data_IF_729738149374
#
_entry.id   IF_729738149374
#
_cell.length_a   1.000
_cell.length_b   1.000
_cell.length_c   1.000
_cell.angle_alpha   90.00
_cell.angle_beta   90.00
_cell.angle_gamma   90.00
#
_symmetry.space_group_name_H-M   'P 1'
#
loop_
_entity.id
_entity.type
_entity.pdbx_description
1 polymer ?
#
# COMPACT_ATOMS: atom_id res chain seq x y z
N UNK A 1 -12.20 -9.48 -25.61
CA UNK A 1 -11.75 -9.91 -24.04
C UNK A 1 -10.50 -9.10 -24.45
N UNK A 2 -10.05 -8.64 -23.66
CA UNK A 2 -8.64 -7.55 -23.43
C UNK A 2 -7.83 -8.52 -22.23
N UNK A 3 -6.86 -9.50 -22.70
CA UNK A 3 -5.91 -10.20 -21.98
C UNK A 3 -5.21 -9.25 -21.34
N UNK A 4 -5.47 -9.21 -19.92
CA UNK A 4 -4.67 -7.78 -19.07
C UNK A 4 -3.17 -8.76 -18.45
N UNK A 5 -2.92 -10.23 -19.40
CA UNK A 5 -1.51 -10.87 -18.86
C UNK A 5 -0.55 -10.24 -19.43
N UNK A 6 -0.50 -9.21 -20.44
CA UNK A 6 0.52 -8.94 -21.29
C UNK A 6 1.25 -7.46 -21.19
N UNK A 7 0.49 -6.33 -20.53
CA UNK A 7 0.70 -5.41 -20.13
C UNK A 7 1.40 -5.38 -18.75
N UNK A 8 2.89 -5.23 -18.56
CA UNK A 8 3.90 -4.88 -18.38
C UNK A 8 3.84 -3.42 -17.92
N UNK A 9 2.51 -2.77 -17.93
CA UNK A 9 2.91 -1.36 -17.65
C UNK A 9 1.89 -0.97 -16.81
N UNK A 10 2.16 -0.57 -15.21
CA UNK A 10 1.70 0.18 -14.44
C UNK A 10 0.65 -0.16 -14.17
N UNK A 11 0.55 -1.18 -13.03
CA UNK A 11 -1.20 -1.90 -13.32
C UNK A 11 -2.25 -0.64 -12.06
N UNK A 12 -1.57 0.13 -11.39
CA UNK A 12 -2.13 1.55 -10.94
C UNK A 12 -3.21 2.24 -11.92
N UNK A 13 -2.38 2.36 -13.67
CA UNK A 13 -3.10 3.13 -14.39
C UNK A 13 -4.27 2.34 -15.01
N UNK A 14 -4.00 1.01 -15.34
CA UNK A 14 -4.94 0.00 -15.33
C UNK A 14 -6.17 -0.66 -14.70
N UNK A 15 -5.92 -0.31 -13.36
CA UNK A 15 -6.78 0.16 -12.38
C UNK A 15 -7.91 1.06 -12.59
N UNK A 16 -6.82 2.13 -12.97
CA UNK A 16 -7.91 3.55 -12.66
C UNK A 16 -8.60 3.68 -13.72
N UNK A 17 -8.43 3.25 -15.07
CA UNK A 17 -9.16 3.10 -16.33
C UNK A 17 -10.01 1.98 -16.09
N UNK A 18 -10.02 0.69 -15.61
CA UNK A 18 -11.04 -0.52 -14.64
C UNK A 18 -12.06 0.42 -13.96
N UNK A 19 -11.73 1.02 -12.95
CA UNK A 19 -12.51 1.46 -11.77
C UNK A 19 -13.43 2.85 -12.86
N UNK A 20 -12.50 3.44 -13.42
CA UNK A 20 -13.56 4.75 -14.05
C UNK A 20 -14.73 4.16 -15.26
N UNK A 21 -14.04 2.88 -15.94
CA UNK A 21 -14.88 2.56 -16.47
C UNK A 21 -16.40 2.13 -16.16
N UNK A 22 -15.88 0.86 -14.98
CA UNK A 22 -16.70 0.60 -14.02
C UNK A 22 -17.82 1.36 -13.38
N UNK A 23 -17.21 2.90 -13.09
CA UNK A 23 -18.44 3.90 -12.32
C UNK A 23 -19.07 4.68 -13.59
N UNK A 24 -18.54 4.79 -14.57
CA UNK A 24 -19.15 5.15 -16.11
C UNK A 24 -20.57 4.45 -16.54
N UNK A 25 -20.21 2.98 -16.01
CA UNK A 25 -21.56 1.97 -16.60
C UNK A 25 -22.35 1.45 -15.45
N UNK A 26 -22.52 2.86 -14.32
CA UNK A 26 -23.26 2.70 -13.15
C UNK A 26 -22.76 1.57 -11.96
N UNK A 27 -21.60 1.18 -12.31
CA UNK A 27 -21.16 0.01 -10.63
C UNK A 27 -20.84 0.75 -9.25
N UNK A 28 -21.53 0.61 -8.77
CA UNK A 28 -21.74 1.57 -7.18
C UNK A 28 -21.15 0.28 -6.21
N UNK A 29 -20.76 -0.83 -6.18
CA UNK A 29 -20.24 -1.81 -5.62
C UNK A 29 -19.64 -3.21 -6.33
N UNK A 30 -17.90 -2.54 -6.07
CA UNK A 30 -16.66 -3.33 -6.42
C UNK A 30 -15.52 -3.60 -6.45
N UNK A 31 -14.80 -4.84 -6.06
CA UNK A 31 -13.48 -4.65 -6.17
C UNK A 31 -12.60 -4.95 -7.18
N UNK A 32 -11.53 -4.70 -7.23
CA UNK A 32 -10.01 -4.98 -8.20
C UNK A 32 -9.25 -4.96 -7.62
N UNK A 33 -8.33 -5.83 -7.80
CA UNK A 33 -6.91 -6.48 -7.66
C UNK A 33 -6.21 -6.78 -8.41
N UNK A 34 -5.44 -6.52 -8.62
CA UNK A 34 -4.18 -6.27 -9.35
C UNK A 34 -2.59 -6.45 -9.33
N UNK A 35 -1.95 -7.56 -9.06
CA UNK A 35 -0.36 -7.54 -8.58
C UNK A 35 -0.29 -6.55 -7.57
N UNK A 36 -1.18 -7.07 -5.99
CA UNK A 36 -1.09 -6.07 -5.29
C UNK A 36 -1.94 -4.95 -4.67
N UNK A 37 -2.12 -4.20 -6.18
CA UNK A 37 -2.98 -3.19 -5.80
C UNK A 37 -4.64 -3.29 -5.83
N UNK A 38 -4.95 -2.99 -4.79
CA UNK A 38 -6.50 -3.27 -4.54
C UNK A 38 -7.27 -1.86 -4.50
N UNK A 39 -8.09 -2.01 -5.18
CA UNK A 39 -9.16 -0.64 -5.47
C UNK A 39 -10.95 -1.15 -5.30
N UNK A 40 -11.25 -0.21 -4.20
CA UNK A 40 -12.76 -0.98 -4.04
C UNK A 40 -13.94 0.36 -4.51
N UNK A 41 -15.24 0.47 -5.16
CA UNK A 41 -16.21 1.03 -5.15
C UNK A 41 -16.98 0.75 -4.02
N UNK A 42 -17.49 1.45 -3.40
CA UNK A 42 -18.93 1.25 -2.55
C UNK A 42 -18.22 0.41 -1.20
N UNK A 43 -19.47 0.05 -0.65
CA UNK A 43 -19.78 -1.20 0.57
C UNK A 43 -20.15 -2.46 -0.92
N UNK A 44 -19.86 -3.59 -0.05
CA UNK A 44 -20.59 -4.80 -0.53
C UNK A 44 -22.04 -4.76 -0.85
N UNK A 45 -22.49 -5.38 -1.11
CA UNK A 45 -24.00 -5.33 -1.14
C UNK A 45 -25.01 -5.68 -0.52
N UNK A 46 -24.41 -6.21 0.72
CA UNK A 46 -25.06 -6.34 2.27
C UNK A 46 -24.83 -4.86 3.08
N UNK A 47 -24.20 -3.84 2.36
CA UNK A 47 -23.55 -2.72 3.08
C UNK A 47 -22.68 -2.61 3.83
N UNK A 48 -21.93 -3.87 4.37
CA UNK A 48 -20.71 -3.46 4.85
C UNK A 48 -19.38 -3.31 3.92
N UNK A 49 -18.22 -2.79 4.61
CA UNK A 49 -16.96 -2.37 4.20
C UNK A 49 -16.45 -3.32 4.01
N UNK A 50 -15.37 -3.15 1.94
CA UNK A 50 -14.36 -4.08 1.90
C UNK A 50 -13.44 -4.26 3.34
N UNK A 51 -12.94 -5.20 3.28
CA UNK A 51 -11.43 -6.13 4.46
C UNK A 51 -10.48 -6.36 3.01
N UNK A 52 -9.72 -5.35 3.16
CA UNK A 52 -8.64 -5.58 3.00
C UNK A 52 -7.42 -5.94 3.30
N UNK A 53 -6.85 -7.41 3.15
CA UNK A 53 -5.75 -8.10 4.23
C UNK A 53 -4.54 -7.79 3.81
N UNK A 54 -3.94 -7.38 4.37
CA UNK A 54 -2.49 -6.24 3.92
C UNK A 54 -1.13 -7.62 4.50
N UNK A 55 -0.47 -8.28 3.53
CA UNK A 55 0.21 -9.24 3.22
C UNK A 55 1.92 -9.44 4.38
N UNK A 56 2.30 -10.24 5.52
CA UNK A 56 3.08 -9.99 5.73
C UNK A 56 4.06 -10.18 4.69
N UNK A 57 5.03 -9.20 4.40
CA UNK A 57 6.34 -9.53 4.28
C UNK A 57 7.57 -10.87 4.25
N UNK A 58 7.53 -10.92 5.70
CA UNK A 58 7.82 -12.07 5.80
C UNK A 58 7.86 -12.97 6.15
N UNK A 59 6.45 -13.25 5.94
CA UNK A 59 5.52 -14.71 6.24
C UNK A 59 6.41 -15.92 5.52
N UNK A 60 6.14 -16.62 5.85
CA UNK A 60 6.64 -18.33 5.51
C UNK A 60 5.49 -18.98 4.68
N UNK A 61 4.49 -18.60 5.29
CA UNK A 61 2.66 -18.84 4.63
C UNK A 61 2.05 -17.87 4.25
N UNK A 62 1.62 -18.26 3.21
CA UNK A 62 0.06 -16.80 2.31
C UNK A 62 -0.36 -16.56 3.51
N UNK A 63 -0.91 -17.41 4.52
CA UNK A 63 -2.33 -17.19 5.09
C UNK A 63 -2.14 -15.67 6.32
N UNK A 64 -0.44 -15.24 6.50
CA UNK A 64 0.12 -14.34 7.68
C UNK A 64 -0.49 -13.01 6.54
N UNK A 65 -0.94 -12.05 7.23
CA UNK A 65 -1.29 -10.76 7.65
C UNK A 65 -0.83 -10.03 8.34
N UNK A 66 -0.22 -8.86 8.33
CA UNK A 66 0.50 -7.41 9.02
C UNK A 66 -1.21 -7.12 9.63
N UNK A 67 -2.12 -7.24 8.94
CA UNK A 67 -3.61 -6.46 9.49
C UNK A 67 -4.82 -6.71 8.40
N UNK A 68 -6.07 -6.27 8.72
CA UNK A 68 -7.13 -6.18 7.81
C UNK A 68 -7.81 -4.66 7.77
N UNK A 69 -7.54 -4.01 6.82
CA UNK A 69 -8.13 -2.54 6.49
C UNK A 69 -9.50 -3.22 6.45
N UNK A 70 -10.35 -2.68 6.84
CA UNK A 70 -12.11 -2.43 6.90
C UNK A 70 -11.83 -0.67 5.60
N UNK A 71 -12.38 -0.74 4.42
CA UNK A 71 -12.52 0.14 3.71
C UNK A 71 -13.73 0.74 2.62
N UNK A 72 -14.09 1.21 1.91
CA UNK A 72 -14.10 1.65 0.66
C UNK A 72 -13.58 2.85 -0.21
N UNK A 73 -14.15 3.05 -1.45
CA UNK A 73 -13.75 4.12 -2.57
C UNK A 73 -12.53 4.51 -2.40
N UNK A 74 -11.27 3.77 -2.03
CA UNK A 74 -10.24 3.71 -2.29
C UNK A 74 -9.48 2.59 -2.72
N UNK A 75 -8.14 3.24 -3.02
CA UNK A 75 -7.12 2.20 -3.45
C UNK A 75 -6.24 1.83 -1.89
N UNK A 76 -5.88 0.31 -1.84
CA UNK A 76 -4.89 -0.02 -0.32
C UNK A 76 -3.66 -0.64 -2.00
N UNK A 77 -2.40 0.05 -1.77
CA UNK A 77 -1.23 -0.10 -2.47
C UNK A 77 -0.03 -0.21 -1.81
N UNK A 78 0.24 -2.17 -1.72
CA UNK A 78 1.51 -1.98 -1.12
C UNK A 78 3.13 -2.58 -2.30
N UNK A 79 4.16 -1.62 -2.05
CA UNK A 79 5.14 -1.91 -1.81
C UNK A 79 6.40 -2.55 -0.78
N UNK A 80 7.37 -3.27 -1.27
CA UNK A 80 8.24 -3.94 -0.56
C UNK A 80 8.93 -4.72 -1.54
N UNK A 81 10.49 -4.95 -0.92
CA UNK A 81 11.62 -5.36 -1.34
C UNK A 81 11.28 -7.07 -1.72
N UNK A 82 10.20 -7.84 -0.89
CA UNK A 82 10.34 -9.18 -1.06
C UNK A 82 9.64 -9.28 -2.17
N UNK A 83 8.50 -8.43 -3.25
CA UNK A 83 7.42 -9.18 -4.21
C UNK A 83 8.47 -9.58 -5.26
N UNK A 84 9.48 -9.09 -5.86
CA UNK A 84 10.25 -9.40 -6.84
C UNK A 84 12.13 -9.22 -6.01
N UNK A 85 12.52 -10.01 -5.99
CA UNK A 85 13.98 -9.94 -6.21
C UNK A 85 14.94 -11.28 -6.31
N UNK A 86 15.86 -11.03 -6.59
CA UNK A 86 17.09 -12.40 -6.91
C UNK A 86 17.85 -12.13 -5.73
N UNK A 87 18.71 -13.21 -5.87
CA UNK A 87 19.79 -13.84 -4.79
C UNK A 87 21.10 -13.94 -5.50
N UNK A 88 22.29 -13.12 -4.81
CA UNK A 88 23.36 -13.57 -5.71
C UNK A 88 24.74 -13.45 -4.18
N UNK A 89 25.08 -14.30 -4.27
CA UNK A 89 26.33 -14.47 -3.09
C UNK A 89 25.78 -14.21 -1.73
N UNK A 90 24.30 -14.61 -1.33
CA UNK A 90 23.82 -14.36 -0.08
C UNK A 90 23.20 -13.03 0.11
N UNK A 91 23.28 -12.19 -0.74
CA UNK A 91 22.64 -10.62 -0.80
C UNK A 91 21.00 -10.78 -1.85
N UNK A 92 20.35 -10.35 -1.55
CA UNK A 92 19.02 -9.80 -1.87
C UNK A 92 18.94 -8.91 -3.04
N UNK A 93 18.46 -8.90 -3.72
CA UNK A 93 18.93 -7.73 -4.80
C UNK A 93 17.22 -7.46 -4.96
N UNK A 94 16.54 -6.37 -4.61
CA UNK A 94 14.81 -6.56 -4.89
C UNK A 94 14.98 -5.23 -6.13
N UNK A 95 13.81 -5.04 -6.54
CA UNK A 95 13.48 -4.24 -8.35
C UNK A 95 13.14 -2.76 -7.43
N UNK A 96 13.06 -2.74 -6.21
CA UNK A 96 12.47 -0.82 -5.85
C UNK A 96 14.60 -0.33 -5.76
N UNK A 97 14.92 0.39 -6.86
CA UNK A 97 15.96 1.51 -7.02
C UNK A 97 15.61 2.48 -6.31
N UNK A 98 16.77 2.79 -5.47
CA UNK A 98 17.02 4.65 -5.26
C UNK A 98 17.88 4.94 -6.21
N UNK A 99 17.39 5.91 -6.47
CA UNK A 99 17.37 6.49 -7.88
C UNK A 99 19.06 7.69 -7.51
N UNK A 100 19.19 7.84 -6.28
CA UNK A 100 20.26 8.78 -5.63
C UNK A 100 21.49 7.92 -5.83
N UNK A 101 21.84 6.48 -5.66
CA UNK A 101 22.63 5.38 -5.82
C UNK A 101 22.70 4.58 -7.10
N UNK A 102 21.83 4.52 -7.61
CA UNK A 102 21.47 3.33 -9.14
C UNK A 102 21.50 1.99 -8.28
N UNK A 103 21.36 1.55 -7.25
CA UNK A 103 21.44 0.69 -6.55
C UNK A 103 20.34 0.16 -5.81
N UNK A 104 19.50 -1.00 -5.63
CA UNK A 104 18.64 -1.59 -4.63
C UNK A 104 18.51 -0.49 -3.33
N UNK A 105 17.48 0.05 -3.07
CA UNK A 105 17.19 1.02 -1.47
C UNK A 105 17.65 -0.11 -0.05
N UNK A 106 18.61 0.42 0.12
CA UNK A 106 18.60 0.19 1.60
C UNK A 106 18.08 0.87 2.76
N UNK A 107 16.54 0.22 2.65
CA UNK A 107 15.44 0.44 3.53
C UNK A 107 15.10 -0.25 5.12
N UNK A 108 15.40 0.59 5.98
CA UNK A 108 14.94 0.16 7.76
C UNK A 108 13.08 -0.63 7.34
N UNK A 109 12.35 -0.57 6.07
CA UNK A 109 10.92 -0.77 5.89
C UNK A 109 10.76 -2.14 5.26
N UNK A 110 10.58 -2.66 5.36
CA UNK A 110 10.32 -4.40 4.99
C UNK A 110 9.11 -4.24 4.04
N UNK A 111 7.86 -3.20 4.41
CA UNK A 111 6.94 -3.09 3.24
C UNK A 111 6.06 -1.55 3.54
N UNK A 112 5.45 -0.79 2.58
CA UNK A 112 4.93 0.33 2.83
C UNK A 112 3.27 0.04 1.89
N UNK A 113 2.48 -0.12 2.28
CA UNK A 113 0.88 0.29 2.35
C UNK A 113 0.74 1.50 2.33
N UNK A 114 0.04 2.09 1.12
CA UNK A 114 -0.29 3.37 1.02
C UNK A 114 -2.21 3.09 0.82
N UNK A 115 -2.39 4.20 1.47
CA UNK A 115 -4.59 4.08 1.41
C UNK A 115 -4.72 5.69 1.13
N UNK A 116 -5.56 5.70 -0.33
CA UNK A 116 -5.96 6.83 -0.81
C UNK A 116 -6.91 7.04 -1.97
N UNK A 117 -7.78 7.81 -1.71
CA UNK A 117 -8.77 7.87 -3.13
C UNK A 117 -8.01 7.88 -4.40
N UNK A 118 -6.50 8.45 -4.69
CA UNK A 118 -5.79 8.70 -5.49
C UNK A 118 -5.39 6.85 -5.70
N UNK A 119 -5.34 6.23 -6.52
CA UNK A 119 -4.83 5.08 -6.68
C UNK A 119 -3.21 5.20 -7.69
N UNK A 120 -3.44 6.37 -8.25
CA UNK A 120 -2.28 6.63 -8.81
C UNK A 120 -1.05 7.30 -7.99
N UNK A 121 -1.61 8.17 -6.71
CA UNK A 121 -0.97 8.72 -6.14
C UNK A 121 -0.09 7.77 -4.90
N UNK A 122 -1.58 6.92 -4.66
CA UNK A 122 -1.04 5.33 -3.78
C UNK A 122 0.45 4.74 -4.39
N UNK A 123 -0.06 4.37 -5.85
CA UNK A 123 1.44 3.28 -6.73
C UNK A 123 2.80 3.96 -6.08
N UNK A 124 2.72 5.52 -6.52
CA UNK A 124 3.95 6.63 -6.51
C UNK A 124 4.48 6.86 -5.57
N UNK A 125 3.67 6.70 -4.22
CA UNK A 125 4.07 7.10 -2.88
C UNK A 125 4.14 5.56 -1.97
N UNK A 126 4.12 4.27 -1.72
CA UNK A 126 4.49 3.18 -1.57
C UNK A 126 5.81 2.77 -1.66
N UNK A 127 6.30 3.23 -3.13
CA UNK A 127 7.85 2.85 -3.60
C UNK A 127 8.20 3.93 -3.07
N UNK A 128 8.08 5.16 -2.97
CA UNK A 128 8.49 6.88 -2.89
C UNK A 128 8.94 6.39 -1.32
N UNK A 129 7.89 6.06 -0.23
CA UNK A 129 7.84 5.93 1.00
C UNK A 129 8.91 4.93 1.29
N UNK A 130 9.13 3.96 0.85
CA UNK A 130 9.81 2.71 0.55
C UNK A 130 10.95 3.41 0.49
N UNK A 131 12.15 4.11 -0.34
CA UNK A 131 12.83 4.31 -0.44
C UNK A 131 13.62 5.48 0.64
N UNK A 132 12.19 6.17 1.04
CA UNK A 132 12.93 6.87 2.21
C UNK A 132 13.39 6.76 3.53
N UNK A 133 13.04 5.33 3.64
CA UNK A 133 12.90 4.85 5.08
C UNK A 133 12.00 5.58 5.75
N UNK A 134 11.95 4.85 7.42
CA UNK A 134 10.71 5.18 8.11
C UNK A 134 10.30 6.81 8.44
N UNK A 135 11.59 7.21 9.35
CA UNK A 135 11.85 8.58 9.73
C UNK A 135 10.98 9.66 8.53
N UNK A 136 11.76 9.59 7.21
CA UNK A 136 11.41 10.56 6.93
C UNK A 136 10.14 10.26 5.74
N UNK A 137 9.56 9.10 5.84
CA UNK A 137 7.47 8.68 5.38
C UNK A 137 7.17 9.03 6.18
N UNK A 138 7.46 9.02 7.76
CA UNK A 138 6.33 9.70 8.60
C UNK A 138 6.60 11.36 8.81
N UNK A 139 7.70 12.13 8.16
CA UNK A 139 7.38 13.26 8.15
C UNK A 139 6.91 13.53 7.14
N UNK A 140 7.40 13.17 5.66
CA UNK A 140 6.30 13.16 4.69
C UNK A 140 4.88 13.49 4.67
N UNK A 141 4.22 11.97 5.18
CA UNK A 141 2.68 11.86 5.40
C UNK A 141 2.22 13.14 6.74
N UNK A 142 3.17 13.46 7.27
CA UNK A 142 2.45 14.42 8.54
C UNK A 142 2.49 15.80 7.90
N UNK A 143 2.99 15.83 6.62
CA UNK A 143 2.61 17.21 5.87
C UNK A 143 1.94 16.85 4.12
N UNK A 144 1.34 15.96 4.58
CA UNK A 144 0.17 15.50 3.24
C UNK A 144 -1.04 14.58 3.96
N UNK A 145 -0.40 14.36 5.33
CA UNK A 145 -2.30 13.49 5.91
C UNK A 145 -3.30 14.00 5.18
N UNK A 146 -3.58 14.96 4.84
CA UNK A 146 -4.78 14.87 4.07
C UNK A 146 -4.84 14.57 2.79
N UNK A 147 -3.95 13.96 1.92
CA UNK A 147 -4.02 13.11 1.05
C UNK A 147 -3.81 11.60 0.98
N UNK A 148 -3.63 11.04 2.02
CA UNK A 148 -3.66 9.40 2.29
C UNK A 148 -2.67 8.81 3.20
N UNK A 149 -3.45 8.10 3.86
CA UNK A 149 -2.97 7.41 4.70
C UNK A 149 -2.18 6.12 4.64
N UNK A 150 -1.17 5.83 5.61
CA UNK A 150 -0.38 4.65 5.48
C UNK A 150 0.11 3.07 6.90
N UNK A 151 0.03 2.31 6.20
CA UNK A 151 0.68 0.92 7.15
C UNK A 151 2.57 1.02 6.72
N UNK A 152 2.88 1.10 7.54
CA UNK A 152 4.60 0.65 7.35
C UNK A 152 5.27 0.04 8.46
N UNK A 153 5.59 -1.23 7.66
CA UNK A 153 6.13 -1.95 8.46
C UNK A 153 7.60 -2.36 8.46
N UNK A 154 8.45 -2.40 9.56
CA UNK A 154 9.75 -2.37 10.18
C UNK A 154 10.40 -3.88 9.70
N UNK A 155 12.05 -4.17 9.84
CA UNK A 155 12.00 -5.70 9.73
C UNK A 155 12.20 -6.42 11.02
N UNK A 156 11.66 -5.72 12.43
CA UNK A 156 11.10 -6.18 13.55
C UNK A 156 9.66 -6.35 13.21
N UNK A 157 9.21 -6.12 12.16
CA UNK A 157 7.70 -6.81 12.49
C UNK A 157 6.54 -5.64 13.27
N UNK A 158 7.33 -4.29 13.51
CA UNK A 158 6.90 -3.22 14.11
C UNK A 158 5.71 -2.25 13.14
N UNK A 159 4.71 -1.99 13.43
CA UNK A 159 3.55 -1.72 12.70
C UNK A 159 3.18 -0.28 13.09
N UNK A 160 3.90 0.95 11.72
CA UNK A 160 3.49 2.08 11.99
C UNK A 160 2.31 2.35 11.10
N UNK A 161 1.05 2.58 12.11
CA UNK A 161 0.03 3.18 11.10
C UNK A 161 -0.58 4.63 11.30
N UNK A 162 -1.03 5.47 10.33
CA UNK A 162 -1.10 6.68 10.71
C UNK A 162 -2.68 6.95 11.04
N UNK A 163 -2.99 8.01 11.86
CA UNK A 163 -4.07 8.41 13.07
C UNK A 163 -5.19 7.99 11.59
N UNK A 164 -5.59 8.70 10.73
CA UNK A 164 -6.21 8.39 9.50
C UNK A 164 -7.00 7.19 9.44
N UNK A 165 -6.31 6.27 9.80
CA UNK A 165 -6.75 4.69 9.42
C UNK A 165 -6.55 3.57 10.79
N UNK A 166 -6.55 4.54 12.20
CA UNK A 166 -6.52 3.45 13.12
C UNK A 166 -7.86 2.97 13.62
N UNK A 167 -8.43 3.65 13.43
CA UNK A 167 -10.00 2.76 13.74
C UNK A 167 -10.49 1.54 12.53
N UNK A 168 -10.11 1.91 11.64
CA UNK A 168 -10.04 1.21 10.34
C UNK A 168 -9.00 0.04 10.02
N UNK A 169 -8.26 -0.31 10.75
CA UNK A 169 -6.83 -1.07 10.75
C UNK A 169 -7.32 -2.11 12.15
N UNK A 170 -7.25 -3.35 12.00
CA UNK A 170 -7.06 -4.45 12.88
C UNK A 170 -5.80 -5.03 12.76
N UNK A 171 -4.93 -4.65 13.54
CA UNK A 171 -3.40 -4.91 13.25
C UNK A 171 -3.21 -6.66 14.05
N UNK A 172 -2.65 -7.44 13.31
CA UNK A 172 -2.20 -8.57 14.06
C UNK A 172 -0.47 -8.73 15.13
N UNK A 173 0.25 -7.47 14.70
CA UNK A 173 1.38 -7.21 14.97
C UNK A 173 1.46 -5.96 15.86
N UNK A 174 2.52 -5.57 16.85
CA UNK A 174 2.66 -4.59 17.51
C UNK A 174 2.82 -3.26 16.35
N UNK A 175 1.78 -2.44 17.46
CA UNK A 175 1.78 -1.16 16.30
C UNK A 175 1.37 -0.35 17.18
N UNK A 176 2.17 1.02 16.40
CA UNK A 176 2.38 2.02 16.86
C UNK A 176 1.63 3.11 15.95
N UNK A 177 0.89 3.92 16.53
CA UNK A 177 -0.10 5.35 16.24
C UNK A 177 0.95 6.31 15.48
N UNK A 178 0.78 6.92 13.97
CA UNK A 178 1.54 8.11 13.98
C UNK A 178 0.25 9.37 14.03
N UNK A 179 0.66 10.27 14.93
CA UNK A 179 0.17 11.23 15.06
C UNK A 179 0.29 12.52 13.99
N UNK A 180 -0.79 13.21 13.66
CA UNK A 180 -0.62 14.57 12.68
C UNK A 180 -0.05 15.27 13.62
N UNK A 181 1.36 16.29 13.03
CA UNK A 181 1.89 17.38 14.01
C UNK A 181 0.64 18.15 14.21
N UNK A 182 0.37 18.43 15.27
CA UNK A 182 -0.64 19.29 15.77
C UNK A 182 -0.60 20.71 14.86
N UNK A 183 -1.28 21.50 14.59
CA UNK A 183 -0.62 22.78 13.95
C UNK A 183 -0.25 23.54 15.11
N UNK A 184 0.88 24.26 15.19
CA UNK A 184 1.50 24.88 16.50
C UNK A 184 0.16 26.12 15.88
N UNK A 185 -0.56 26.52 17.24
CA UNK A 185 -1.55 27.74 17.18
C UNK A 185 -1.03 29.00 17.76
#
# INVERSE_FOLDING_TARGET
SINATDVKTNDAVTIKLTMDCFRSNGVTSGMVSLGGNVQTIGTKPDGSLWKVAIQNPTAEEDADFLGILETKDCAVITSGGYERYFEENGVRYHHIMDPATGKPAESDLTSVTIVSENGTLADGLSTALFVMGLDKAIAYWQAHASEFDAVLCTEDETLYVTEGIQDAFSANYPCEIIQQKGAES
#
